data_IF_273110318859
#
_entry.id   IF_273110318859
#
_cell.length_a   1.000
_cell.length_b   1.000
_cell.length_c   1.000
_cell.angle_alpha   90.00
_cell.angle_beta   90.00
_cell.angle_gamma   90.00
#
_symmetry.space_group_name_H-M   'P 1'
#
loop_
_entity.id
_entity.type
_entity.pdbx_description
1 polymer ?
#
# COMPACT_ATOMS: atom_id res chain seq x y z
N UNK A 1 26.53 15.01 -11.71
CA UNK A 1 27.30 13.81 -11.60
C UNK A 1 27.42 13.16 -10.29
N UNK A 2 28.24 14.34 -9.29
CA UNK A 2 28.52 13.78 -7.70
C UNK A 2 27.81 12.78 -7.28
N UNK A 3 26.25 12.90 -7.61
CA UNK A 3 25.10 12.10 -7.09
C UNK A 3 25.57 10.58 -7.38
N UNK A 4 25.52 10.36 -9.13
CA UNK A 4 26.20 8.56 -9.35
C UNK A 4 27.51 8.64 -9.22
N UNK A 5 28.34 9.23 -9.18
CA UNK A 5 29.44 8.81 -8.74
C UNK A 5 29.56 8.39 -6.84
N UNK A 6 28.83 9.05 -6.43
CA UNK A 6 28.75 8.58 -4.88
C UNK A 6 27.72 7.51 -4.63
N UNK A 7 26.92 7.23 -5.49
CA UNK A 7 25.62 5.90 -5.58
C UNK A 7 26.44 4.63 -6.01
N UNK A 8 27.40 5.12 -7.12
CA UNK A 8 28.31 3.94 -7.05
C UNK A 8 29.36 3.28 -5.92
N UNK A 9 30.20 4.58 -5.65
CA UNK A 9 31.21 3.96 -4.19
C UNK A 9 30.16 3.33 -3.37
N UNK A 10 28.94 4.13 -2.65
CA UNK A 10 28.64 3.86 -1.33
C UNK A 10 28.46 2.48 -1.66
N UNK A 11 28.37 1.38 -2.98
CA UNK A 11 27.81 -0.20 -3.17
C UNK A 11 26.70 -0.22 -2.58
N UNK A 12 25.43 0.33 -2.43
CA UNK A 12 24.31 -0.20 -1.74
C UNK A 12 23.44 -0.94 -2.63
N UNK A 13 23.92 -2.61 -2.14
CA UNK A 13 22.67 -3.54 -2.03
C UNK A 13 21.79 -4.32 -1.55
N UNK A 14 21.18 -4.77 -1.91
CA UNK A 14 20.02 -5.66 -1.36
C UNK A 14 19.76 -6.88 -1.27
N UNK A 15 20.05 -7.82 -0.05
CA UNK A 15 20.10 -8.99 0.58
C UNK A 15 18.52 -9.24 1.18
N UNK A 16 18.83 -10.32 0.83
CA UNK A 16 17.26 -11.35 1.79
C UNK A 16 17.46 -10.64 3.32
N UNK A 17 18.95 -10.65 3.98
CA UNK A 17 18.67 -10.45 5.38
C UNK A 17 18.66 -9.05 5.78
N UNK A 18 18.74 -7.70 4.80
CA UNK A 18 18.52 -6.54 5.33
C UNK A 18 16.45 -6.52 4.82
N UNK A 19 16.00 -7.23 5.46
CA UNK A 19 14.49 -7.45 5.42
C UNK A 19 13.91 -7.77 6.59
N UNK A 20 14.72 -7.14 7.23
CA UNK A 20 14.56 -7.34 8.82
C UNK A 20 12.75 -7.36 8.93
N UNK A 21 12.55 -8.67 9.48
CA UNK A 21 11.29 -8.66 10.27
C UNK A 21 11.00 -7.77 11.62
N UNK A 22 9.81 -7.62 11.87
CA UNK A 22 9.43 -6.83 13.18
C UNK A 22 9.35 -8.10 14.18
N UNK A 23 9.91 -7.78 15.34
CA UNK A 23 10.47 -8.51 16.57
C UNK A 23 8.31 -8.76 16.54
N UNK A 24 7.57 -7.41 17.07
CA UNK A 24 6.26 -7.04 17.31
C UNK A 24 5.09 -8.22 16.33
N UNK A 25 5.59 -8.52 15.56
CA UNK A 25 4.60 -9.27 14.11
C UNK A 25 3.92 -10.00 14.90
N UNK A 26 4.66 -11.04 15.74
CA UNK A 26 4.01 -12.35 16.50
C UNK A 26 3.24 -12.20 17.30
N UNK A 27 3.32 -11.57 18.64
CA UNK A 27 2.82 -10.96 19.20
C UNK A 27 1.30 -10.51 18.36
N UNK A 28 1.74 -9.36 17.75
CA UNK A 28 0.22 -8.49 17.28
C UNK A 28 -0.96 -9.50 16.38
N UNK A 29 -0.28 -10.34 15.55
CA UNK A 29 -0.83 -11.37 14.49
C UNK A 29 -1.68 -12.25 15.78
N UNK A 30 -0.92 -12.57 16.66
CA UNK A 30 -1.41 -13.45 17.62
C UNK A 30 -2.68 -12.91 18.54
N UNK A 31 -2.53 -11.78 19.02
CA UNK A 31 -3.46 -11.13 19.79
C UNK A 31 -4.97 -10.94 18.52
N UNK A 32 -4.30 -10.83 16.87
CA UNK A 32 -5.40 -10.44 16.26
C UNK A 32 -6.33 -12.11 16.25
N UNK A 33 -5.44 -12.69 16.17
CA UNK A 33 -6.21 -14.26 15.93
C UNK A 33 -7.34 -14.44 16.92
N UNK A 34 -6.54 -14.31 17.97
CA UNK A 34 -7.73 -14.38 19.48
C UNK A 34 -8.54 -13.64 19.76
N UNK A 35 -8.50 -11.99 19.06
CA UNK A 35 -10.06 -11.56 19.27
C UNK A 35 -10.87 -12.18 17.88
N UNK A 36 -10.38 -12.34 16.57
CA UNK A 36 -10.98 -12.67 15.81
C UNK A 36 -11.92 -14.11 16.47
N UNK A 37 -11.34 -14.97 17.18
CA UNK A 37 -11.81 -16.16 17.67
C UNK A 37 -12.77 -16.02 18.54
N UNK A 38 -12.22 -15.08 19.25
CA UNK A 38 -13.85 -14.57 20.05
C UNK A 38 -15.15 -13.78 19.46
N UNK A 39 -14.62 -13.23 18.29
CA UNK A 39 -15.91 -13.06 17.61
C UNK A 39 -16.34 -13.90 16.94
N UNK A 40 -16.11 -14.81 16.53
CA UNK A 40 -16.65 -16.27 15.96
C UNK A 40 -17.01 -16.60 16.90
N UNK A 41 -16.80 -16.99 18.19
CA UNK A 41 -17.79 -17.45 19.72
C UNK A 41 -18.93 -16.47 19.71
N UNK A 42 -19.05 -15.08 19.58
CA UNK A 42 -19.95 -14.04 19.99
C UNK A 42 -21.18 -14.83 18.59
N UNK A 43 -20.79 -15.15 17.27
CA UNK A 43 -21.56 -15.55 15.98
C UNK A 43 -22.18 -16.49 16.69
N UNK A 44 -21.50 -17.20 16.60
CA UNK A 44 -22.04 -19.04 17.35
C UNK A 44 -23.30 -18.72 18.15
N UNK A 45 -22.74 -17.95 19.37
CA UNK A 45 -23.76 -17.29 20.23
C UNK A 45 -24.81 -16.59 19.87
N UNK A 46 -24.99 -16.25 18.71
CA UNK A 46 -26.48 -15.48 17.95
C UNK A 46 -26.33 -13.73 18.36
N UNK A 47 -25.25 -13.67 19.12
CA UNK A 47 -24.97 -11.94 19.91
C UNK A 47 -24.54 -11.13 18.98
N UNK A 48 -24.16 -11.53 17.85
CA UNK A 48 -23.38 -10.70 16.36
C UNK A 48 -24.30 -11.05 14.95
N UNK A 49 -24.44 -10.38 14.10
CA UNK A 49 -24.87 -10.60 13.04
C UNK A 49 -23.66 -10.74 12.10
N UNK A 50 -24.01 -11.66 11.09
CA UNK A 50 -22.97 -12.07 10.06
C UNK A 50 -22.13 -10.63 9.04
N UNK A 51 -23.02 -9.83 9.04
CA UNK A 51 -22.43 -8.41 8.30
C UNK A 51 -21.19 -8.00 9.32
N UNK A 52 -22.58 -7.71 10.37
CA UNK A 52 -20.98 -7.12 12.06
C UNK A 52 -20.06 -7.40 12.24
N UNK A 53 -19.99 -9.09 12.55
CA UNK A 53 -18.66 -9.89 11.92
C UNK A 53 -17.91 -9.50 11.18
N UNK A 54 -18.19 -9.44 9.89
CA UNK A 54 -16.91 -9.20 9.11
C UNK A 54 -16.70 -7.49 9.22
N UNK A 55 -17.71 -6.52 9.60
CA UNK A 55 -16.98 -5.05 9.61
C UNK A 55 -16.20 -5.14 10.81
N UNK A 56 -16.18 -6.40 12.30
CA UNK A 56 -15.45 -6.25 13.13
C UNK A 56 -14.28 -6.86 12.59
N UNK A 57 -14.19 -7.88 12.16
CA UNK A 57 -12.95 -8.71 11.45
C UNK A 57 -12.48 -7.46 10.30
N UNK A 58 -12.69 -7.19 9.66
CA UNK A 58 -11.98 -6.17 8.45
C UNK A 58 -11.21 -5.00 9.97
N UNK A 59 -11.85 -4.46 10.52
CA UNK A 59 -11.49 -3.42 11.79
C UNK A 59 -10.30 -4.01 12.14
N UNK A 60 -10.51 -4.99 13.18
CA UNK A 60 -9.00 -5.50 13.64
C UNK A 60 -8.07 -5.83 12.79
N UNK A 61 -8.21 -6.55 11.90
CA UNK A 61 -7.06 -6.62 10.62
C UNK A 61 -6.39 -5.47 10.36
N UNK A 62 -7.14 -4.61 9.75
CA UNK A 62 -7.08 -3.20 9.25
C UNK A 62 -5.95 -2.44 10.18
N UNK A 63 -6.42 -2.34 11.17
CA UNK A 63 -5.55 -1.60 12.59
C UNK A 63 -4.48 -2.32 13.24
N UNK A 64 -4.53 -3.47 13.08
CA UNK A 64 -3.23 -4.58 13.02
C UNK A 64 -2.26 -4.16 12.62
N UNK A 65 -2.37 -4.04 10.95
CA UNK A 65 -1.90 -3.54 9.79
C UNK A 65 -1.31 -2.48 9.96
N UNK A 66 -1.95 -1.39 10.08
CA UNK A 66 -1.47 -0.12 10.34
C UNK A 66 -0.66 0.11 11.18
N UNK A 67 -0.55 -0.52 12.60
CA UNK A 67 0.10 -0.28 13.55
C UNK A 67 1.72 -1.27 13.70
N UNK A 68 1.74 -2.33 13.16
CA UNK A 68 2.82 -2.64 12.33
C UNK A 68 4.10 -1.84 11.35
N UNK A 69 2.89 -0.80 10.33
CA UNK A 69 3.65 -0.41 9.56
C UNK A 69 4.18 0.69 10.05
N UNK A 70 3.42 1.43 11.26
CA UNK A 70 4.01 2.52 12.35
C UNK A 70 5.36 1.76 12.94
N UNK A 71 5.44 0.80 13.49
CA UNK A 71 6.13 0.19 14.34
C UNK A 71 7.53 -0.19 13.35
N UNK A 72 7.23 -0.09 12.02
CA UNK A 72 8.20 -0.55 11.19
C UNK A 72 8.76 0.48 11.06
N UNK A 73 8.32 1.80 10.27
CA UNK A 73 9.38 2.85 10.38
C UNK A 73 9.51 3.25 11.60
N UNK A 74 9.71 3.18 13.32
CA UNK A 74 10.48 3.54 13.95
C UNK A 74 11.32 2.79 14.28
N UNK A 75 10.76 1.55 14.23
CA UNK A 75 12.07 0.59 14.01
C UNK A 75 13.38 0.38 13.18
N UNK A 76 13.18 0.72 12.20
CA UNK A 76 13.75 0.96 11.22
C UNK A 76 15.33 2.41 11.36
N UNK A 77 14.49 3.26 12.15
CA UNK A 77 14.87 4.19 12.76
C UNK A 77 16.07 3.93 13.95
N UNK A 78 15.96 3.23 14.22
CA UNK A 78 16.48 3.03 15.78
C UNK A 78 17.29 1.73 15.64
N UNK A 79 17.22 0.92 14.51
CA UNK A 79 17.90 -0.22 14.86
C UNK A 79 19.03 -0.49 13.98
N UNK A 80 18.77 0.23 12.29
CA UNK A 80 19.78 0.00 11.64
C UNK A 80 19.70 1.64 10.60
N UNK A 81 20.05 2.23 10.37
CA UNK A 81 19.99 3.80 10.17
C UNK A 81 21.01 3.71 8.34
N UNK A 82 21.66 2.85 7.98
CA UNK A 82 22.04 2.15 7.03
C UNK A 82 21.77 1.27 6.23
N UNK A 83 20.97 0.51 6.56
CA UNK A 83 19.40 -0.16 5.73
C UNK A 83 19.34 -0.18 4.51
N UNK A 84 19.87 -0.86 3.70
CA UNK A 84 19.40 -0.15 2.37
C UNK A 84 17.85 0.21 1.67
N UNK A 85 17.63 -0.78 2.18
CA UNK A 85 15.70 -0.99 1.86
C UNK A 85 15.23 0.43 2.83
N UNK A 86 15.75 0.91 3.72
CA UNK A 86 15.14 2.10 5.08
C UNK A 86 15.97 3.26 3.63
N UNK A 87 16.95 3.13 3.40
CA UNK A 87 17.58 4.11 2.36
C UNK A 87 16.60 4.56 1.58
N UNK A 88 16.76 3.38 0.63
CA UNK A 88 16.05 3.46 -0.49
C UNK A 88 14.46 4.07 -0.52
N UNK A 89 13.81 4.08 0.69
CA UNK A 89 12.35 4.36 0.50
C UNK A 89 12.02 5.62 1.64
N UNK A 90 13.14 5.74 2.29
CA UNK A 90 13.03 7.67 2.93
C UNK A 90 13.67 8.52 1.90
N UNK A 91 14.63 8.02 1.66
CA UNK A 91 14.98 9.34 0.28
C UNK A 91 14.62 9.63 -1.11
N UNK A 92 13.32 8.77 -0.54
CA UNK A 92 12.25 8.75 -2.19
C UNK A 92 12.79 8.30 -3.60
N UNK A 93 14.41 7.62 -3.49
CA UNK A 93 15.10 7.15 -4.52
C UNK A 93 14.22 5.59 -5.23
N UNK A 94 13.48 4.98 -4.59
CA UNK A 94 12.55 3.67 -5.01
C UNK A 94 12.05 3.25 -3.74
N UNK A 95 10.79 2.69 -3.78
CA UNK A 95 9.85 1.77 -2.95
C UNK A 95 9.04 3.25 -1.65
N UNK A 96 8.13 2.69 -1.35
CA UNK A 96 7.28 3.15 -0.16
C UNK A 96 7.23 2.77 1.11
N UNK A 97 6.39 3.34 1.89
CA UNK A 97 6.68 2.72 2.99
C UNK A 97 5.27 1.50 3.05
N UNK A 98 4.62 1.68 2.20
CA UNK A 98 3.79 0.56 2.10
C UNK A 98 3.83 -0.64 1.22
N UNK A 99 5.19 -0.30 0.16
CA UNK A 99 5.98 -1.80 -0.05
C UNK A 99 7.03 -2.29 0.46
N UNK A 100 7.30 -1.63 2.17
CA UNK A 100 8.50 -2.21 2.57
C UNK A 100 7.80 -3.29 3.54
N UNK A 101 6.45 -2.37 3.86
CA UNK A 101 5.44 -3.52 4.76
C UNK A 101 5.50 -4.62 4.63
N UNK A 102 4.67 -4.34 2.79
CA UNK A 102 4.40 -5.98 1.86
C UNK A 102 6.20 -6.97 1.92
N UNK A 103 7.49 -6.30 2.32
CA UNK A 103 8.42 -7.03 1.81
C UNK A 103 8.47 -7.67 3.46
N UNK A 104 8.33 -7.24 4.74
CA UNK A 104 8.63 -7.47 5.87
C UNK A 104 7.37 -7.30 7.32
N UNK A 105 6.45 -6.88 7.04
CA UNK A 105 5.22 -6.82 7.77
C UNK A 105 4.69 -8.35 7.65
N UNK A 106 2.89 -7.40 7.49
CA UNK A 106 2.09 -8.65 6.98
C UNK A 106 1.78 -8.35 5.72
N UNK A 107 0.56 -8.85 4.95
CA UNK A 107 0.24 -8.35 3.28
C UNK A 107 -1.09 -7.73 3.54
N UNK A 108 -1.89 -7.99 4.87
CA UNK A 108 -3.06 -7.73 5.12
C UNK A 108 -3.96 -8.55 4.28
N UNK A 109 -5.30 -7.67 4.53
CA UNK A 109 -6.79 -7.96 3.94
C UNK A 109 -6.55 -7.81 2.45
N UNK A 110 -7.03 -8.41 1.45
CA UNK A 110 -7.68 -8.28 0.10
C UNK A 110 -8.74 -8.02 -0.18
N UNK A 111 -9.43 -7.06 -1.24
CA UNK A 111 -10.76 -7.34 -2.02
C UNK A 111 -10.51 -8.71 -2.86
N UNK A 112 -11.82 -8.66 -3.23
CA UNK A 112 -12.58 -9.57 -4.19
C UNK A 112 -12.80 -9.45 -5.61
N UNK A 113 -12.39 -10.17 -6.70
CA UNK A 113 -12.85 -9.26 -8.12
C UNK A 113 -14.39 -7.85 -8.12
N UNK A 114 -14.87 -8.19 -6.97
CA UNK A 114 -16.16 -7.38 -6.99
C UNK A 114 -16.34 -6.49 -5.87
N UNK A 115 -14.84 -6.49 -5.05
CA UNK A 115 -14.18 -5.06 -4.34
C UNK A 115 -14.72 -5.38 -3.29
N UNK A 116 -15.41 -6.63 -2.78
CA UNK A 116 -15.72 -7.10 -1.20
C UNK A 116 -14.16 -7.01 -0.88
N UNK A 117 -14.36 -6.98 0.50
CA UNK A 117 -13.29 -7.56 1.47
C UNK A 117 -12.95 -9.15 1.76
N UNK A 118 -12.45 -9.88 1.60
CA UNK A 118 -12.33 -11.24 2.03
C UNK A 118 -11.43 -11.11 3.71
N UNK A 119 -12.66 -12.14 4.48
CA UNK A 119 -12.31 -12.19 5.80
C UNK A 119 -11.05 -13.19 6.07
N UNK A 120 -10.37 -13.39 5.21
CA UNK A 120 -8.68 -13.92 5.31
C UNK A 120 -7.78 -13.25 5.00
N UNK A 121 -6.94 -12.53 6.13
CA UNK A 121 -5.80 -11.78 5.83
C UNK A 121 -4.89 -12.74 5.40
N UNK A 122 -3.49 -11.94 4.63
CA UNK A 122 -2.75 -12.96 4.32
C UNK A 122 -1.49 -12.29 5.56
N UNK A 123 -1.28 -13.35 6.74
CA UNK A 123 -0.54 -13.07 7.84
C UNK A 123 1.04 -13.22 7.07
N UNK A 124 1.46 -13.42 5.94
CA UNK A 124 2.51 -13.71 5.65
C UNK A 124 3.03 -12.60 5.11
N UNK A 125 4.38 -12.71 4.99
CA UNK A 125 5.29 -11.50 3.98
C UNK A 125 5.69 -12.40 2.85
N UNK A 126 6.57 -11.31 1.76
CA UNK A 126 7.34 -11.76 0.83
C UNK A 126 8.18 -12.43 1.39
N UNK A 127 9.10 -11.85 2.20
CA UNK A 127 10.32 -12.83 3.21
C UNK A 127 10.20 -14.06 3.29
N UNK A 128 8.76 -14.15 4.06
CA UNK A 128 8.57 -15.53 4.43
C UNK A 128 7.76 -16.35 3.26
N UNK A 129 7.24 -15.89 2.51
CA UNK A 129 6.86 -16.96 1.28
C UNK A 129 5.39 -16.85 1.60
N UNK A 130 4.60 -16.99 0.39
CA UNK A 130 2.64 -17.00 0.53
C UNK A 130 2.53 -18.64 0.39
N UNK A 131 1.56 -19.21 0.91
CA UNK A 131 0.91 -20.49 0.94
C UNK A 131 -0.21 -19.84 -0.56
N UNK A 132 -0.33 -21.05 -1.07
CA UNK A 132 -1.22 -21.30 -2.15
C UNK A 132 -2.44 -20.44 -2.08
N UNK A 133 -2.77 -20.74 -1.08
CA UNK A 133 -4.07 -19.58 -0.62
C UNK A 133 -4.43 -18.45 -0.87
N UNK A 134 -3.21 -17.29 0.00
CA UNK A 134 -2.76 -16.57 -0.14
C UNK A 134 -2.54 -15.63 -0.89
N UNK A 135 -1.01 -16.90 -2.01
CA UNK A 135 -1.32 -16.27 -3.40
C UNK A 135 -2.42 -16.25 -4.23
N UNK A 136 -3.32 -16.82 -4.30
CA UNK A 136 -4.36 -16.96 -5.19
C UNK A 136 -5.27 -15.58 -4.67
N UNK A 137 -5.44 -15.50 -3.32
CA UNK A 137 -6.18 -14.29 -2.62
C UNK A 137 -5.52 -12.88 -3.50
N UNK A 138 -4.23 -12.92 -3.36
CA UNK A 138 -3.42 -11.99 -4.09
C UNK A 138 -3.64 -11.48 -5.32
N UNK A 139 -3.68 -12.37 -5.95
CA UNK A 139 -4.21 -12.17 -7.73
C UNK A 139 -5.14 -12.06 -7.99
N UNK A 140 -6.49 -11.94 -7.18
CA UNK A 140 -7.48 -11.23 -7.51
C UNK A 140 -7.57 -9.48 -7.36
N UNK A 141 -6.52 -8.77 -6.39
CA UNK A 141 -5.88 -7.59 -6.46
C UNK A 141 -4.96 -7.13 -7.28
N UNK A 142 -4.27 -8.44 -7.77
CA UNK A 142 -3.44 -8.07 -8.46
C UNK A 142 -3.89 -7.43 -10.40
N UNK A 143 -4.65 -8.39 -10.55
CA UNK A 143 -5.59 -8.79 -11.74
C UNK A 143 -6.07 -7.38 -12.05
N UNK A 144 -6.96 -6.95 -11.12
CA UNK A 144 -8.04 -5.81 -10.63
C UNK A 144 -7.13 -4.46 -10.71
N UNK A 145 -6.12 -4.08 -10.31
CA UNK A 145 -4.87 -3.02 -10.95
C UNK A 145 -4.47 -2.86 -11.52
N UNK A 146 -4.16 -4.43 -12.67
CA UNK A 146 -3.54 -4.07 -14.03
C UNK A 146 -5.01 -3.62 -14.94
N UNK A 147 -5.76 -4.07 -15.26
CA UNK A 147 -7.12 -3.81 -15.70
C UNK A 147 -7.92 -2.39 -14.95
N UNK A 148 -7.65 -1.94 -14.29
CA UNK A 148 -8.42 -0.31 -13.87
C UNK A 148 -7.08 0.47 -13.96
N UNK A 149 -5.77 0.17 -14.49
CA UNK A 149 -4.76 0.76 -15.00
C UNK A 149 -4.71 0.78 -16.68
N UNK A 150 -5.08 0.00 -17.45
CA UNK A 150 -5.89 -0.43 -18.94
C UNK A 150 -6.83 1.13 -19.06
N UNK A 151 -7.57 0.53 -18.01
CA UNK A 151 -9.22 1.76 -18.58
C UNK A 151 -8.73 2.81 -17.85
N UNK A 152 -7.97 3.57 -17.33
CA UNK A 152 -7.41 5.01 -16.65
C UNK A 152 -6.11 5.53 -17.92
N UNK A 153 -5.37 4.27 -18.59
CA UNK A 153 -5.08 5.03 -19.43
C UNK A 153 -5.66 5.44 -20.89
N UNK A 154 -6.83 4.75 -20.57
CA UNK A 154 -7.67 4.79 -21.86
C UNK A 154 -8.08 6.55 -21.76
N UNK A 155 -8.71 6.37 -20.73
CA UNK A 155 -9.76 7.84 -20.34
C UNK A 155 -8.49 9.14 -20.14
N UNK A 156 -7.70 8.70 -19.78
CA UNK A 156 -6.55 10.01 -19.55
C UNK A 156 -5.82 10.50 -21.08
N UNK A 157 -5.97 9.39 -22.14
CA UNK A 157 -5.65 9.70 -23.41
C UNK A 157 -6.85 10.70 -24.03
N UNK A 158 -8.05 9.83 -23.93
CA UNK A 158 -9.22 10.62 -24.10
C UNK A 158 -9.65 12.10 -23.67
N UNK A 159 -9.47 12.34 -22.26
CA UNK A 159 -9.64 13.55 -21.36
C UNK A 159 -8.92 14.77 -22.13
N UNK A 160 -7.67 13.88 -22.29
CA UNK A 160 -6.02 15.09 -23.08
C UNK A 160 -6.59 15.43 -24.25
N UNK A 161 -7.22 14.22 -24.89
CA UNK A 161 -7.75 14.87 -26.21
C UNK A 161 -8.99 15.73 -26.49
N UNK A 162 -9.44 15.71 -25.82
CA UNK A 162 -10.84 17.08 -25.36
C UNK A 162 -10.20 17.75 -25.03
N UNK A 163 -9.66 17.66 -23.92
CA UNK A 163 -9.17 19.35 -23.44
C UNK A 163 -8.49 20.42 -24.96
N UNK A 164 -7.57 19.28 -25.14
CA UNK A 164 -6.76 19.98 -26.45
C UNK A 164 -7.57 20.80 -27.74
N UNK A 165 -8.49 19.59 -28.02
CA UNK A 165 -9.83 20.10 -28.83
C UNK A 165 -10.54 21.75 -28.66
N UNK A 166 -10.41 21.97 -27.41
CA UNK A 166 -11.77 22.92 -27.02
C UNK A 166 -10.24 24.04 -26.56
N UNK A 167 -9.02 24.10 -26.02
CA UNK A 167 -8.42 24.97 -26.10
C UNK A 167 -7.62 25.32 -27.17
N UNK A 168 -7.07 24.58 -28.14
CA UNK A 168 -6.47 24.61 -29.66
C UNK A 168 -6.39 26.06 -29.93
N UNK A 169 -7.27 26.63 -30.00
CA UNK A 169 -7.30 28.21 -30.41
C UNK A 169 -6.86 29.37 -29.49
N UNK A 170 -6.93 29.00 -28.67
CA UNK A 170 -6.49 29.97 -27.00
C UNK A 170 -4.98 30.14 -27.32
N UNK A 171 -4.76 31.13 -27.43
CA UNK A 171 -3.24 31.40 -28.10
C UNK A 171 -3.02 33.27 -26.62
N UNK A 172 -1.91 33.57 -26.49
CA UNK A 172 -1.51 34.95 -25.45
C UNK A 172 -1.10 35.70 -26.94
N UNK A 173 -1.86 36.52 -26.73
CA UNK A 173 -1.85 37.46 -27.94
C UNK A 173 -1.58 38.81 -27.51
N UNK A 174 -1.66 39.14 -26.50
CA UNK A 174 -1.35 40.45 -25.66
C UNK A 174 -0.97 40.53 -24.45
N UNK A 175 -0.30 41.43 -23.96
CA UNK A 175 0.01 41.67 -22.37
C UNK A 175 -0.67 41.84 -21.51
N UNK A 176 -1.40 42.85 -22.02
CA UNK A 176 -2.92 43.75 -21.15
C UNK A 176 -4.03 43.59 -21.95
N UNK A 177 -5.22 43.59 -21.50
CA UNK A 177 -6.35 43.35 -22.55
C UNK A 177 -6.85 44.49 -21.25
N UNK A 178 -6.86 45.36 -20.72
CA UNK A 178 -7.06 46.25 -19.86
C UNK A 178 -8.70 46.45 -19.16
N UNK A 179 -9.16 44.92 -18.55
CA UNK A 179 -9.58 44.43 -17.55
C UNK A 179 -9.97 44.45 -16.31
N UNK A 180 -10.57 45.18 -15.86
CA UNK A 180 -10.75 45.60 -14.13
C UNK A 180 -11.61 44.10 -13.62
N UNK A 181 -12.17 43.28 -14.23
CA UNK A 181 -12.82 41.79 -13.36
C UNK A 181 -11.09 41.07 -13.32
N UNK A 182 -11.85 40.50 -12.09
CA UNK A 182 -10.26 39.65 -11.62
C UNK A 182 -11.18 38.08 -10.60
N UNK A 183 -11.03 37.12 -10.61
CA UNK A 183 -11.33 36.55 -9.23
C UNK A 183 -10.88 36.25 -8.51
N UNK A 184 -11.36 36.43 -7.35
CA UNK A 184 -10.74 36.10 -6.02
C UNK A 184 -10.94 34.97 -5.34
#
# INVERSE_FOLDING_TARGET
>A
TLGFHQATTTSISLGIEDLLTIPSKGWLVQDAEQQSFLLEKHYYYGAVHAVEKLRQSVEIWYATSEYLKQEMNSNFRITDPSNPVYLMSFSGARGNASQVHQLVGMRGLMADPQGQMIDLPIQSNLREGLSLTEYIISCYGARKGVVDTAVRTADAGYLTRRLVEVVQHIIVRRRDCGTIRGIS
#
